data_IF_187969500232
#
_entry.id   IF_187969500232
#
_cell.length_a   1.000
_cell.length_b   1.000
_cell.length_c   1.000
_cell.angle_alpha   90.00
_cell.angle_beta   90.00
_cell.angle_gamma   90.00
#
_symmetry.space_group_name_H-M   'P 1'
#
loop_
_entity.id
_entity.type
_entity.pdbx_description
1 polymer ?
#
# COMPACT_ATOMS: atom_id res chain seq x y z
N UNK A 1 69.96 1.78 -10.33
CA UNK A 1 68.46 1.64 -9.56
C UNK A 1 67.63 2.51 -8.99
N UNK A 2 67.05 3.42 -9.35
CA UNK A 2 66.37 4.55 -8.83
C UNK A 2 64.76 3.54 -8.13
N UNK A 3 64.87 3.87 -6.96
CA UNK A 3 63.78 2.94 -6.01
C UNK A 3 62.36 3.88 -6.22
N UNK A 4 61.33 4.19 -7.19
CA UNK A 4 60.27 4.75 -7.17
C UNK A 4 59.52 4.42 -5.69
N UNK A 5 59.27 5.66 -4.89
CA UNK A 5 58.06 5.29 -3.74
C UNK A 5 56.63 5.57 -4.30
N UNK A 6 56.65 4.94 -4.27
CA UNK A 6 55.12 5.00 -5.18
C UNK A 6 54.35 4.88 -3.50
N UNK A 7 54.21 6.70 -2.96
CA UNK A 7 53.01 7.38 -2.35
C UNK A 7 51.76 6.38 -2.28
N UNK A 8 51.72 5.80 -1.32
CA UNK A 8 49.73 5.66 -1.27
C UNK A 8 49.22 6.81 -0.71
N UNK A 9 48.76 7.38 -1.44
CA UNK A 9 48.12 8.92 -1.08
C UNK A 9 47.23 8.30 -0.40
N UNK A 10 46.18 8.67 0.99
CA UNK A 10 45.41 8.31 1.70
C UNK A 10 44.22 8.45 1.23
N UNK A 11 43.27 7.48 1.08
CA UNK A 11 41.79 7.12 0.28
C UNK A 11 41.35 7.93 1.64
N UNK A 12 41.17 9.55 1.08
CA UNK A 12 40.47 10.36 1.96
C UNK A 12 38.65 9.93 1.73
N UNK A 13 38.20 9.63 2.62
CA UNK A 13 36.77 9.10 2.86
C UNK A 13 35.87 10.31 2.16
N UNK A 14 35.40 9.97 0.94
CA UNK A 14 34.57 11.07 0.90
C UNK A 14 33.06 10.88 0.52
N UNK A 15 32.77 12.39 1.00
CA UNK A 15 31.67 12.34 1.80
C UNK A 15 30.82 13.01 0.30
N UNK A 16 29.72 12.13 -0.02
CA UNK A 16 28.56 12.96 -1.15
C UNK A 16 27.28 12.55 -0.63
N UNK A 17 26.34 14.17 -1.33
CA UNK A 17 25.17 14.09 -1.12
C UNK A 17 24.57 12.78 -2.17
N UNK A 18 23.16 12.94 -1.71
CA UNK A 18 22.26 11.87 -2.17
C UNK A 18 20.74 12.07 -1.52
N UNK A 19 19.99 12.51 -2.56
CA UNK A 19 18.57 12.81 -2.19
C UNK A 19 17.52 11.49 -2.67
N UNK A 20 16.86 11.52 -1.61
CA UNK A 20 15.89 10.17 -2.00
C UNK A 20 14.69 10.76 -1.85
N UNK A 21 13.91 10.63 -3.02
CA UNK A 21 12.31 11.29 -2.99
C UNK A 21 11.74 10.06 -3.21
N UNK A 22 10.47 9.86 -2.11
CA UNK A 22 10.05 9.17 -2.29
C UNK A 22 8.14 9.11 -1.67
N UNK A 23 7.66 8.23 -2.27
CA UNK A 23 6.09 8.04 -2.07
C UNK A 23 5.76 6.79 -1.92
N UNK A 24 4.58 6.28 -1.05
CA UNK A 24 3.91 4.96 -0.67
C UNK A 24 2.91 4.96 -0.85
N UNK A 25 1.93 3.94 -0.58
CA UNK A 25 0.82 3.87 -0.21
C UNK A 25 -0.36 4.39 -1.28
N UNK A 26 -0.34 4.57 -2.66
CA UNK A 26 -1.20 5.73 -3.48
C UNK A 26 -2.32 5.33 -4.17
N UNK A 27 -3.00 4.27 -3.72
CA UNK A 27 -4.17 3.35 -3.72
C UNK A 27 -4.97 4.04 -4.72
N UNK A 28 -4.40 4.49 -5.83
CA UNK A 28 -5.31 4.58 -6.86
C UNK A 28 -5.97 5.84 -7.04
N UNK A 29 -5.41 6.42 -6.29
CA UNK A 29 -6.31 8.20 -5.58
C UNK A 29 -5.45 9.00 -6.45
N UNK A 30 -6.00 8.96 -7.98
CA UNK A 30 -5.51 9.50 -9.57
C UNK A 30 -6.04 10.83 -9.40
N UNK A 31 -6.99 11.02 -8.60
CA UNK A 31 -7.93 12.77 -8.66
C UNK A 31 -7.79 12.81 -6.63
N UNK A 32 -7.34 14.32 -6.85
CA UNK A 32 -7.35 15.20 -5.36
C UNK A 32 -8.87 14.73 -4.89
N UNK A 33 -8.52 14.89 -3.55
CA UNK A 33 -9.47 14.46 -2.24
C UNK A 33 -11.04 16.03 -2.62
N UNK A 34 -11.82 16.04 -2.18
CA UNK A 34 -12.56 17.79 -2.16
C UNK A 34 -11.94 18.47 -1.20
N UNK A 35 -11.22 18.53 -0.27
CA UNK A 35 -10.16 19.45 0.28
C UNK A 35 -9.03 19.66 -0.64
N UNK A 36 -8.94 19.41 -1.78
CA UNK A 36 -7.62 19.28 -2.78
C UNK A 36 -6.03 18.59 -2.26
N UNK A 37 -6.17 17.79 -1.23
CA UNK A 37 -4.87 17.63 -1.57
C UNK A 37 -4.79 16.07 -2.03
N UNK A 38 -3.51 15.87 -2.27
CA UNK A 38 -3.37 14.23 -3.45
C UNK A 38 -3.57 14.44 -4.75
N UNK A 39 -3.47 13.74 -5.63
CA UNK A 39 -3.99 13.24 -6.91
C UNK A 39 -2.97 13.39 -7.71
N UNK A 40 -2.93 12.29 -8.88
CA UNK A 40 -1.66 11.98 -9.74
C UNK A 40 -0.83 13.70 -10.48
N UNK A 41 -2.08 13.90 -10.80
CA UNK A 41 -1.30 15.45 -11.96
C UNK A 41 -0.73 16.21 -10.44
N UNK A 42 -1.01 16.71 -9.21
CA UNK A 42 -0.80 17.69 -8.35
C UNK A 42 0.85 16.54 -8.11
N UNK A 43 0.68 15.46 -7.89
CA UNK A 43 1.75 14.97 -7.34
C UNK A 43 3.00 14.51 -8.25
N UNK A 44 2.90 14.20 -9.63
CA UNK A 44 3.74 14.57 -10.61
C UNK A 44 4.33 16.10 -10.26
N UNK A 45 3.67 17.00 -10.36
CA UNK A 45 4.16 18.40 -10.28
C UNK A 45 4.72 18.77 -9.25
N UNK A 46 4.84 18.64 -7.66
CA UNK A 46 5.65 18.20 -6.89
C UNK A 46 6.97 17.48 -7.15
N UNK A 47 6.50 16.36 -7.64
CA UNK A 47 8.17 15.43 -7.87
C UNK A 47 8.92 15.95 -9.18
N UNK A 48 8.19 17.11 -9.96
CA UNK A 48 9.11 17.03 -10.98
C UNK A 48 9.79 18.80 -10.35
N UNK A 49 8.84 19.92 -9.76
CA UNK A 49 9.37 20.26 -9.11
C UNK A 49 10.74 20.36 -8.13
N UNK A 50 10.78 19.83 -7.33
CA UNK A 50 11.64 18.39 -6.57
C UNK A 50 12.99 18.15 -7.74
N UNK A 51 12.96 17.43 -8.29
CA UNK A 51 13.82 16.95 -9.11
C UNK A 51 14.53 18.19 -9.71
N UNK A 52 13.84 19.09 -10.15
CA UNK A 52 14.29 20.22 -10.70
C UNK A 52 15.93 21.16 -9.98
N UNK A 53 15.25 20.82 -8.55
CA UNK A 53 15.82 21.51 -7.77
C UNK A 53 16.98 20.65 -7.04
N UNK A 54 17.22 19.35 -7.47
CA UNK A 54 18.67 18.36 -7.46
C UNK A 54 19.14 17.82 -8.48
N UNK A 55 20.61 17.94 -8.67
CA UNK A 55 21.55 16.72 -9.43
C UNK A 55 21.41 15.37 -9.16
N UNK A 56 21.32 15.05 -8.17
CA UNK A 56 21.63 14.02 -6.92
C UNK A 56 20.80 13.11 -6.23
N UNK A 57 19.12 13.50 -7.21
CA UNK A 57 17.71 12.60 -6.60
C UNK A 57 17.98 11.29 -7.22
N UNK A 58 16.84 10.80 -6.29
CA UNK A 58 16.28 9.25 -6.95
C UNK A 58 14.77 9.30 -6.45
N UNK A 59 13.69 8.86 -7.27
CA UNK A 59 12.39 8.97 -7.03
C UNK A 59 11.93 7.42 -6.61
N UNK A 60 11.62 7.08 -5.44
CA UNK A 60 11.16 5.61 -5.00
C UNK A 60 9.98 5.43 -4.82
N UNK A 61 9.48 4.47 -4.82
CA UNK A 61 7.65 3.80 -4.46
C UNK A 61 7.82 3.01 -3.45
N UNK A 62 7.34 2.61 -2.35
CA UNK A 62 7.31 2.10 -1.33
C UNK A 62 6.07 0.81 -1.61
N UNK A 63 5.14 0.80 -2.47
CA UNK A 63 4.38 -0.26 -2.78
C UNK A 63 2.87 0.38 -2.66
N UNK A 64 1.87 -0.28 -3.17
CA UNK A 64 0.36 -0.21 -2.81
C UNK A 64 0.11 0.83 -4.10
N UNK A 65 0.59 0.71 -4.93
CA UNK A 65 0.01 1.38 -6.03
C UNK A 65 -1.40 1.51 -6.60
N UNK A 66 -2.13 0.64 -6.23
CA UNK A 66 -3.14 0.17 -6.66
C UNK A 66 -4.31 0.00 -5.75
N UNK A 67 -5.97 -0.02 -6.32
CA UNK A 67 -6.99 -0.46 -4.96
C UNK A 67 -7.28 1.19 -4.14
N UNK A 68 -8.22 1.11 -3.83
CA UNK A 68 -9.01 2.17 -3.47
C UNK A 68 -10.05 3.26 -4.01
N UNK A 69 -10.04 3.24 -5.10
CA UNK A 69 -11.03 4.30 -6.25
C UNK A 69 -11.55 3.16 -7.38
N UNK A 70 -12.60 3.73 -7.69
CA UNK A 70 -13.27 2.62 -9.03
C UNK A 70 -11.77 2.79 -10.29
N UNK A 71 -11.19 3.82 -10.50
CA UNK A 71 -10.71 3.02 -11.55
C UNK A 71 -9.72 2.16 -11.56
N UNK A 72 -9.31 1.52 -10.65
CA UNK A 72 -8.11 0.50 -10.37
C UNK A 72 -9.18 -0.73 -10.07
N UNK A 73 -10.39 -0.66 -9.71
CA UNK A 73 -11.54 -1.71 -9.34
C UNK A 73 -12.07 -2.05 -10.66
N UNK A 74 -12.28 -0.55 -11.76
CA UNK A 74 -12.78 -1.50 -13.04
C UNK A 74 -12.27 -1.78 -14.05
N UNK A 75 -10.86 -1.60 -14.18
CA UNK A 75 -9.55 -1.94 -14.69
C UNK A 75 -8.40 -2.97 -14.32
N UNK A 76 -8.65 -3.39 -13.41
CA UNK A 76 -7.91 -4.40 -12.41
C UNK A 76 -6.46 -4.28 -11.68
N UNK A 77 -6.20 -2.06 -11.51
CA UNK A 77 -5.15 -1.54 -11.60
C UNK A 77 -4.31 -0.90 -12.82
N UNK A 78 -4.42 -1.80 -13.70
CA UNK A 78 -3.69 -1.29 -15.07
C UNK A 78 -3.27 0.22 -15.58
N UNK A 79 -4.48 1.12 -15.71
CA UNK A 79 -4.92 2.72 -15.64
C UNK A 79 -3.42 2.93 -14.90
N UNK A 80 -3.89 2.47 -13.72
CA UNK A 80 -2.85 3.48 -12.38
C UNK A 80 -1.68 3.84 -12.53
N UNK A 81 -0.78 2.54 -13.10
CA UNK A 81 0.53 1.96 -13.29
C UNK A 81 1.24 3.00 -14.47
N UNK A 82 -0.13 2.66 -15.76
CA UNK A 82 0.35 3.75 -17.48
C UNK A 82 0.15 4.78 -17.09
N UNK A 83 -0.18 5.79 -15.93
CA UNK A 83 -0.28 6.80 -15.65
C UNK A 83 1.16 7.12 -14.53
N UNK A 84 0.93 6.69 -13.33
CA UNK A 84 2.86 6.42 -12.80
C UNK A 84 4.00 6.08 -13.90
N UNK A 85 3.94 5.83 -14.56
CA UNK A 85 4.96 6.06 -15.68
C UNK A 85 5.08 7.51 -15.69
N UNK A 86 4.64 8.14 -15.61
CA UNK A 86 4.92 9.69 -16.07
C UNK A 86 5.23 10.25 -14.58
N UNK A 87 5.58 9.54 -13.59
CA UNK A 87 6.55 10.10 -12.14
C UNK A 87 7.48 9.78 -12.26
N UNK A 88 8.29 9.23 -13.32
CA UNK A 88 9.65 8.57 -13.59
C UNK A 88 10.02 8.32 -12.30
N UNK A 89 9.72 7.15 -11.46
CA UNK A 89 10.45 6.56 -10.55
C UNK A 89 12.07 5.84 -10.95
N UNK A 90 12.57 6.11 -10.22
CA UNK A 90 14.09 5.21 -10.30
C UNK A 90 13.98 3.37 -9.96
N UNK A 91 13.16 3.11 -8.98
CA UNK A 91 12.66 2.08 -8.44
C UNK A 91 11.24 1.82 -8.15
N UNK A 92 10.71 1.03 -7.25
CA UNK A 92 9.22 0.54 -7.14
C UNK A 92 9.48 -0.64 -6.27
N UNK A 93 8.59 -1.09 -5.07
CA UNK A 93 8.54 -2.33 -4.85
C UNK A 93 6.77 -2.43 -4.92
N UNK A 94 6.30 -3.85 -5.13
CA UNK A 94 5.22 -4.16 -4.66
C UNK A 94 4.61 -4.19 -3.31
N UNK A 95 3.57 -3.83 -2.86
CA UNK A 95 2.37 -3.62 -1.54
C UNK A 95 1.58 -4.62 -1.82
N UNK A 96 0.98 -5.08 -0.66
CA UNK A 96 -0.08 -6.48 -0.19
C UNK A 96 -1.57 -6.35 -1.27
N UNK A 97 -1.77 -4.75 -1.31
CA UNK A 97 -2.61 -4.01 -2.46
C UNK A 97 -2.69 -4.22 -3.76
N UNK A 98 -1.45 -4.42 -4.42
CA UNK A 98 -1.02 -4.49 -5.56
C UNK A 98 -1.54 -6.43 -6.12
N UNK A 99 -1.72 -7.02 -4.75
CA UNK A 99 -2.11 -8.34 -5.86
C UNK A 99 -3.66 -8.47 -5.24
N UNK A 100 -4.77 -7.78 -4.83
CA UNK A 100 -5.91 -7.71 -4.66
C UNK A 100 -6.75 -8.19 -5.72
N UNK A 101 -6.33 -7.94 -7.13
CA UNK A 101 -6.78 -8.56 -8.24
C UNK A 101 -5.71 -9.76 -9.08
N UNK A 102 -5.30 -10.34 -7.97
CA UNK A 102 -4.34 -11.57 -8.16
C UNK A 102 -3.09 -11.69 -8.63
N UNK A 103 -2.40 -12.64 -8.54
CA UNK A 103 -0.59 -12.51 -9.13
C UNK A 103 -0.64 -12.80 -10.38
N UNK A 104 -1.61 -12.64 -11.69
CA UNK A 104 -1.82 -12.44 -12.64
C UNK A 104 -1.76 -11.38 -13.12
N UNK A 105 -2.42 -10.34 -12.31
CA UNK A 105 -2.55 -9.04 -12.62
C UNK A 105 -1.00 -8.44 -11.93
N UNK A 106 -0.83 -8.84 -10.71
CA UNK A 106 0.39 -8.02 -10.35
C UNK A 106 1.50 -8.28 -11.27
N UNK A 107 1.63 -9.29 -11.69
CA UNK A 107 2.60 -9.54 -13.24
C UNK A 107 2.18 -8.40 -14.35
N UNK A 108 1.21 -8.25 -14.42
CA UNK A 108 0.88 -7.31 -16.19
C UNK A 108 1.36 -5.99 -15.15
N UNK A 109 1.28 -5.62 -13.69
CA UNK A 109 1.81 -4.63 -13.62
C UNK A 109 3.38 -4.20 -13.92
N UNK A 110 4.26 -5.55 -13.47
CA UNK A 110 5.15 -5.36 -13.36
C UNK A 110 5.58 -5.10 -15.18
N UNK A 111 5.34 -5.56 -16.22
CA UNK A 111 5.64 -5.88 -17.42
C UNK A 111 4.91 -4.51 -17.98
N UNK A 112 3.70 -3.58 -17.31
CA UNK A 112 3.68 -2.21 -17.79
C UNK A 112 4.40 -1.24 -17.32
N UNK A 113 4.96 -1.46 -16.11
CA UNK A 113 5.55 -0.15 -15.29
C UNK A 113 7.33 0.17 -16.30
N UNK A 114 7.37 1.08 -16.86
CA UNK A 114 8.79 1.39 -17.26
C UNK A 114 10.29 1.57 -16.35
N UNK A 115 9.78 1.33 -14.89
CA UNK A 115 11.09 1.10 -14.17
C UNK A 115 11.06 -0.32 -13.29
N UNK A 116 12.03 -0.21 -12.84
CA UNK A 116 12.31 -1.80 -12.30
C UNK A 116 11.13 -1.32 -10.73
N UNK A 117 10.49 -2.49 -11.08
CA UNK A 117 9.81 -3.06 -9.88
C UNK A 117 10.94 -4.26 -8.93
N UNK A 118 11.18 -4.14 -7.64
CA UNK A 118 11.88 -5.26 -7.19
C UNK A 118 11.11 -5.40 -6.05
N UNK A 119 11.67 -7.13 -5.75
CA UNK A 119 11.21 -7.25 -4.24
C UNK A 119 12.18 -8.69 -4.11
N UNK A 120 13.28 -9.17 -2.93
CA UNK A 120 14.13 -10.00 -2.72
C UNK A 120 13.51 -11.04 -1.79
N UNK A 121 12.19 -10.98 -1.33
CA UNK A 121 11.81 -11.87 -0.01
C UNK A 121 10.29 -12.64 -0.60
N UNK A 122 9.41 -12.13 -1.90
CA UNK A 122 8.48 -12.77 -2.56
C UNK A 122 8.96 -13.69 -3.48
N UNK A 123 8.25 -15.02 -2.81
CA UNK A 123 8.95 -16.53 -3.36
C UNK A 123 7.71 -17.00 -3.70
N UNK A 124 7.74 -18.32 -4.91
CA UNK A 124 7.07 -19.15 -5.30
C UNK A 124 7.81 -20.09 -4.87
N UNK A 125 7.19 -21.47 -5.85
CA UNK A 125 7.66 -22.75 -5.63
C UNK A 125 8.98 -22.63 -6.17
N UNK A 126 10.15 -23.55 -5.06
CA UNK A 126 11.71 -23.65 -4.92
C UNK A 126 12.20 -22.07 -5.32
N UNK A 127 12.00 -21.60 -4.42
CA UNK A 127 12.51 -20.15 -4.16
C UNK A 127 12.81 -18.98 -5.41
N UNK A 128 11.66 -19.60 -6.36
CA UNK A 128 11.83 -18.65 -7.24
C UNK A 128 11.17 -17.25 -7.36
N UNK A 129 11.85 -16.21 -7.21
CA UNK A 129 11.37 -14.76 -7.00
C UNK A 129 10.25 -14.54 -7.75
N UNK A 130 9.30 -13.44 -7.21
CA UNK A 130 7.92 -12.90 -8.25
C UNK A 130 8.62 -12.00 -9.36
N UNK A 131 9.38 -10.93 -8.38
CA UNK A 131 10.03 -9.70 -9.15
C UNK A 131 10.92 -10.07 -10.39
N UNK A 132 11.35 -9.87 -11.63
CA UNK A 132 12.47 -10.31 -12.31
C UNK A 132 13.40 -10.20 -11.43
N UNK A 133 13.82 -8.98 -10.62
CA UNK A 133 14.90 -8.71 -9.74
C UNK A 133 14.94 -8.62 -8.03
N UNK A 134 15.95 -9.14 -7.39
CA UNK A 134 15.31 -8.66 -5.91
C UNK A 134 16.17 -7.11 -5.70
N UNK A 135 16.31 -6.61 -6.25
CA UNK A 135 17.27 -5.03 -6.03
C UNK A 135 17.58 -4.36 -8.04
N UNK A 136 17.31 -3.13 -7.58
CA UNK A 136 18.71 -2.71 -8.45
C UNK A 136 19.73 -1.36 -7.67
N UNK A 137 20.71 -1.51 -8.98
CA UNK A 137 21.79 -0.48 -8.23
C UNK A 137 21.77 0.79 -9.27
N UNK A 138 21.28 1.87 -9.00
CA UNK A 138 21.27 3.14 -8.97
C UNK A 138 22.41 4.06 -9.06
N UNK A 139 23.00 4.65 -9.92
CA UNK A 139 23.91 5.15 -10.22
C UNK A 139 23.41 6.87 -10.14
N UNK A 140 23.76 7.63 -9.16
CA UNK A 140 23.52 8.75 -8.70
C UNK A 140 24.53 9.67 -8.02
N UNK A 141 25.11 10.78 -8.58
CA UNK A 141 26.14 11.67 -8.16
C UNK A 141 27.89 11.00 -7.89
N UNK A 142 27.97 10.21 -8.84
CA UNK A 142 29.10 8.92 -8.22
C UNK A 142 28.64 8.09 -7.09
N UNK A 143 27.93 7.54 -6.81
CA UNK A 143 27.54 6.75 -5.77
C UNK A 143 26.50 5.47 -6.35
N UNK A 144 26.78 4.29 -5.96
CA UNK A 144 26.48 2.95 -6.11
C UNK A 144 25.32 2.68 -5.09
N UNK A 145 24.01 3.23 -5.48
CA UNK A 145 22.90 2.95 -4.68
C UNK A 145 22.34 1.31 -4.70
N UNK A 146 22.59 0.81 -3.74
CA UNK A 146 21.45 -0.59 -4.23
C UNK A 146 20.20 -0.49 -3.03
N UNK A 147 19.21 -0.51 -3.81
CA UNK A 147 17.68 -0.51 -3.65
C UNK A 147 17.17 -2.37 -3.66
N UNK A 148 17.15 -2.37 -2.36
CA UNK A 148 16.39 -3.54 -2.32
C UNK A 148 15.18 -3.46 -2.10
N UNK A 149 14.09 -4.06 -3.02
CA UNK A 149 13.10 -4.59 -2.60
C UNK A 149 12.63 -5.25 -1.14
N UNK A 150 11.77 -5.15 -0.45
CA UNK A 150 10.63 -5.90 0.57
C UNK A 150 9.49 -5.73 0.92
N UNK A 151 8.91 -7.18 0.60
CA UNK A 151 7.30 -7.59 1.12
C UNK A 151 6.89 -8.21 2.45
N UNK A 152 6.15 -7.19 3.24
CA UNK A 152 5.44 -7.99 4.55
C UNK A 152 5.69 -9.54 4.65
N UNK A 153 5.68 -10.42 5.21
CA UNK A 153 5.94 -11.86 6.18
C UNK A 153 4.30 -11.91 6.16
N UNK A 154 3.85 -11.21 6.59
CA UNK A 154 2.30 -11.24 6.40
C UNK A 154 1.29 -11.42 5.15
N UNK A 155 2.05 -10.93 4.30
CA UNK A 155 1.30 -11.08 2.76
C UNK A 155 0.20 -11.92 2.75
N UNK A 156 0.05 -13.22 2.98
CA UNK A 156 -0.73 -14.39 2.68
C UNK A 156 -1.94 -14.35 3.88
N UNK A 157 -1.91 -13.42 4.87
CA UNK A 157 -3.09 -12.83 5.75
C UNK A 157 -3.82 -11.95 5.84
N UNK A 158 -2.96 -10.77 4.74
CA UNK A 158 -3.42 -9.55 4.03
C UNK A 158 -4.28 -9.79 2.95
N UNK A 159 -4.09 -10.99 2.17
CA UNK A 159 -4.87 -11.27 1.02
C UNK A 159 -5.29 -12.52 0.75
N UNK A 160 -6.09 -13.04 0.08
CA UNK A 160 -7.23 -13.99 -0.50
C UNK A 160 -6.12 -14.94 -1.12
N UNK A 161 -6.18 -16.56 -0.18
CA UNK A 161 -5.55 -17.45 -0.44
C UNK A 161 -5.38 -17.41 -2.08
N UNK A 162 -6.51 -17.50 -2.52
CA UNK A 162 -6.47 -18.09 -4.16
C UNK A 162 -6.41 -17.61 -5.37
N UNK A 163 -5.74 -15.95 -4.60
CA UNK A 163 -5.29 -14.95 -5.55
C UNK A 163 -4.04 -14.87 -5.99
N UNK A 164 -3.09 -15.51 -3.93
CA UNK A 164 -1.75 -15.86 -4.22
C UNK A 164 -1.44 -17.32 -4.95
N UNK A 165 -2.17 -18.32 -4.78
CA UNK A 165 -1.61 -19.50 -5.22
C UNK A 165 -0.49 -19.99 -4.53
N UNK A 166 0.58 -19.90 -5.01
CA UNK A 166 2.40 -20.58 -4.80
C UNK A 166 3.07 -19.45 -3.93
N UNK A 167 2.60 -18.10 -4.15
CA UNK A 167 3.24 -16.79 -4.40
C UNK A 167 3.29 -16.55 -2.31
N UNK A 168 4.04 -16.18 -2.02
CA UNK A 168 4.44 -15.70 -0.59
C UNK A 168 5.83 -15.00 -0.17
N UNK A 169 5.40 -14.30 1.09
CA UNK A 169 6.93 -13.86 1.04
C UNK A 169 7.68 -14.36 2.89
N UNK A 170 8.69 -14.76 1.85
CA UNK A 170 9.49 -15.49 3.39
C UNK A 170 10.53 -14.11 4.46
N UNK A 171 11.13 -14.61 5.33
CA UNK A 171 11.98 -13.40 6.28
C UNK A 171 12.59 -12.08 5.49
N UNK A 172 11.71 -11.46 5.19
CA UNK A 172 11.93 -10.00 5.32
C UNK A 172 13.39 -10.03 5.59
N UNK A 173 13.91 -10.25 6.92
CA UNK A 173 15.54 -9.70 7.54
C UNK A 173 16.30 -10.12 6.60
N UNK A 174 16.17 -11.37 6.77
CA UNK A 174 17.26 -12.43 6.15
C UNK A 174 17.13 -12.38 4.54
N UNK A 175 16.44 -12.47 4.04
CA UNK A 175 16.52 -11.71 2.45
C UNK A 175 17.36 -10.33 2.17
N UNK A 176 17.01 -9.46 2.90
CA UNK A 176 17.59 -8.49 2.45
C UNK A 176 18.81 -8.39 3.12
N UNK A 177 18.85 -9.12 4.03
CA UNK A 177 20.45 -9.34 4.62
C UNK A 177 21.39 -10.15 3.64
N UNK A 178 21.09 -11.18 3.35
CA UNK A 178 21.55 -11.72 2.04
C UNK A 178 22.01 -11.16 0.87
N UNK A 179 21.55 -10.04 0.57
CA UNK A 179 21.27 -9.39 -0.99
C UNK A 179 22.17 -7.94 -0.36
N UNK A 180 21.99 -7.42 0.61
CA UNK A 180 23.30 -6.69 1.18
C UNK A 180 24.54 -7.18 1.72
N UNK A 181 24.96 -8.31 2.14
CA UNK A 181 25.87 -8.80 2.39
C UNK A 181 26.48 -8.78 1.19
N UNK A 182 25.93 -9.93 -0.10
CA UNK A 182 26.25 -9.99 -1.55
C UNK A 182 26.74 -8.53 -2.16
N UNK A 183 26.02 -7.68 -1.99
CA UNK A 183 26.41 -6.04 -2.56
C UNK A 183 27.68 -5.53 -2.29
N UNK A 184 28.48 -5.88 -0.93
CA UNK A 184 28.68 -5.32 0.18
C UNK A 184 29.87 -4.32 -0.59
N UNK A 185 30.67 -5.49 -1.66
CA UNK A 185 31.65 -4.45 -2.33
C UNK A 185 31.75 -3.89 -3.13
N UNK A 186 30.09 -3.95 -3.94
CA UNK A 186 29.64 -3.14 -5.32
C UNK A 186 28.87 -1.83 -4.81
N UNK A 187 28.78 -1.98 -3.92
CA UNK A 187 27.49 -0.70 -3.69
C UNK A 187 28.31 0.73 -2.17
N UNK A 188 28.19 1.69 -2.62
CA UNK A 188 28.48 2.80 -1.58
C UNK A 188 26.98 3.02 -0.61
N UNK A 189 26.11 2.58 -0.84
CA UNK A 189 24.84 2.63 0.29
C UNK A 189 24.25 1.35 -0.70
N UNK A 190 23.38 0.96 0.64
CA UNK A 190 22.11 -0.06 0.63
C UNK A 190 21.04 0.54 1.07
N UNK A 191 19.99 1.01 0.61
CA UNK A 191 18.62 1.37 1.07
C UNK A 191 17.65 0.23 0.64
N UNK A 192 16.85 -0.13 1.99
CA UNK A 192 15.76 -1.07 2.30
C UNK A 192 14.63 -0.02 1.70
N UNK A 193 13.72 -0.80 0.47
CA UNK A 193 12.56 -0.49 -0.21
C UNK A 193 11.25 -1.67 0.44
N UNK A 194 10.56 -1.04 1.40
CA UNK A 194 9.94 -1.80 1.76
C UNK A 194 8.30 -1.96 1.71
N UNK A 195 7.73 -2.38 1.83
CA UNK A 195 6.37 -2.72 2.22
C UNK A 195 6.04 -3.66 2.96
N UNK A 196 6.39 -2.89 4.62
CA UNK A 196 6.25 -3.49 5.91
C UNK A 196 5.93 -3.06 6.91
N UNK A 197 5.33 -4.24 7.58
CA UNK A 197 4.45 -3.50 9.10
C UNK A 197 5.55 -3.06 10.04
N UNK A 198 5.64 -2.72 11.49
CA UNK A 198 6.21 -1.84 12.48
C UNK A 198 7.09 -2.41 12.90
N UNK A 199 6.58 -3.70 13.18
CA UNK A 199 7.20 -4.99 13.63
C UNK A 199 8.49 -5.30 13.17
N UNK A 200 8.28 -5.44 11.80
CA UNK A 200 9.46 -5.94 10.69
C UNK A 200 10.35 -4.20 10.89
N UNK A 201 9.81 -3.20 10.64
CA UNK A 201 10.80 -1.82 10.82
C UNK A 201 11.79 -1.74 11.87
N UNK A 202 10.88 -2.28 12.94
CA UNK A 202 11.96 -2.19 14.32
C UNK A 202 12.76 -3.23 14.38
N UNK A 203 13.00 -4.51 13.58
CA UNK A 203 13.43 -5.39 13.47
C UNK A 203 14.84 -5.08 12.44
N UNK A 204 14.87 -4.50 11.21
CA UNK A 204 15.76 -3.78 10.25
C UNK A 204 16.54 -2.55 11.53
N UNK A 205 15.70 -1.53 12.04
CA UNK A 205 16.37 -0.74 12.83
C UNK A 205 17.48 -1.02 13.93
N UNK A 206 16.92 -2.71 14.54
CA UNK A 206 17.78 -2.75 15.47
C UNK A 206 18.92 -3.71 15.30
N UNK A 207 18.33 -4.51 14.17
CA UNK A 207 19.36 -5.93 13.92
C UNK A 207 20.05 -5.99 12.32
N UNK A 208 19.72 -4.90 11.43
CA UNK A 208 20.59 -5.29 9.95
C UNK A 208 21.45 -3.63 10.12
N UNK A 209 22.70 -3.54 10.61
CA UNK A 209 23.33 -2.82 10.43
C UNK A 209 24.26 -2.34 8.81
N UNK A 210 23.93 -3.15 8.15
CA UNK A 210 24.25 -3.00 6.61
C UNK A 210 23.28 -2.53 5.67
N UNK A 211 21.93 -2.17 6.57
CA UNK A 211 20.98 -1.32 5.61
C UNK A 211 20.97 -0.20 6.43
N UNK A 212 21.34 0.50 6.25
CA UNK A 212 21.48 1.99 7.14
C UNK A 212 20.01 3.01 6.45
N UNK A 213 19.32 2.75 5.36
CA UNK A 213 17.95 3.63 4.86
C UNK A 213 17.61 2.78 4.29
N UNK A 214 15.90 2.99 5.16
CA UNK A 214 14.79 2.76 4.94
C UNK A 214 14.06 3.41 4.39
N UNK A 215 12.97 2.77 3.31
CA UNK A 215 11.97 3.57 3.01
C UNK A 215 10.90 2.78 2.49
N UNK A 216 10.25 3.29 3.82
CA UNK A 216 9.14 2.03 3.97
C UNK A 216 7.66 2.40 3.34
N UNK A 217 6.44 1.64 2.98
CA UNK A 217 5.11 1.95 3.02
C UNK A 217 4.19 0.44 3.87
N UNK A 218 3.10 0.29 3.80
CA UNK A 218 2.22 -0.52 4.31
C UNK A 218 1.09 0.43 5.09
N UNK A 219 1.94 1.36 6.27
CA UNK A 219 1.14 2.29 7.23
C UNK A 219 0.97 3.70 6.94
N UNK A 220 -0.40 3.79 6.60
CA UNK A 220 -0.80 4.89 5.91
C UNK A 220 -0.79 6.55 6.79
N UNK A 221 -0.52 6.27 7.77
CA UNK A 221 -0.48 7.36 8.72
C UNK A 221 0.90 8.39 8.20
N UNK A 222 1.50 7.69 7.88
CA UNK A 222 3.07 7.84 7.58
C UNK A 222 3.82 7.95 9.06
N UNK A 223 5.20 8.65 9.34
CA UNK A 223 5.90 9.26 10.39
C UNK A 223 5.40 10.65 10.35
N UNK A 224 5.29 11.41 11.66
CA UNK A 224 5.90 12.95 11.86
C UNK A 224 7.00 13.18 11.44
N UNK A 225 8.24 12.73 12.06
CA UNK A 225 9.46 12.95 12.10
C UNK A 225 10.13 11.43 11.52
N UNK A 226 11.28 11.08 11.07
CA UNK A 226 12.38 10.24 10.54
C UNK A 226 12.30 9.37 12.00
N UNK A 227 12.61 8.30 11.87
CA UNK A 227 12.99 7.32 13.00
C UNK A 227 14.27 7.25 13.03
N UNK A 228 15.05 7.36 13.63
CA UNK A 228 17.00 7.16 13.78
C UNK A 228 17.40 5.83 15.17
N UNK A 229 18.00 5.04 14.74
CA UNK A 229 18.26 4.12 15.96
C UNK A 229 19.51 3.42 15.08
N UNK A 230 20.97 3.75 16.17
CA UNK A 230 22.44 3.19 15.80
C UNK A 230 22.98 3.54 14.49
N UNK A 231 22.43 4.47 13.85
CA UNK A 231 23.11 5.07 12.57
C UNK A 231 22.34 4.63 11.64
N UNK A 232 20.89 4.49 11.50
CA UNK A 232 19.55 3.71 10.66
C UNK A 232 18.62 5.05 10.50
N UNK A 233 18.56 5.18 9.34
CA UNK A 233 17.45 6.22 9.31
C UNK A 233 16.31 5.44 8.74
N UNK A 234 14.88 5.92 9.17
CA UNK A 234 13.78 4.76 8.37
C UNK A 234 12.58 6.52 8.01
N UNK A 235 12.05 6.32 7.16
CA UNK A 235 11.06 7.01 6.35
C UNK A 235 10.28 6.48 5.84
N UNK A 236 8.64 7.29 5.72
CA UNK A 236 7.65 6.89 5.65
C UNK A 236 6.83 8.13 5.43
N UNK A 237 6.21 8.55 4.37
CA UNK A 237 4.90 9.65 4.26
C UNK A 237 3.87 9.04 4.46
N UNK A 238 2.71 10.24 4.36
CA UNK A 238 1.43 9.59 4.48
C UNK A 238 1.16 9.32 3.04
N UNK A 239 0.17 7.86 3.03
CA UNK A 239 -0.67 7.76 1.87
C UNK A 239 -1.20 8.47 0.91
N UNK A 240 -2.20 7.66 -0.04
CA UNK A 240 -2.92 8.85 -0.83
C UNK A 240 -2.60 9.47 -1.70
N UNK A 241 -1.00 9.41 -1.42
CA UNK A 241 -0.63 10.92 -2.27
C UNK A 241 -0.82 12.04 -2.09
N UNK A 242 -1.18 12.19 -0.93
CA UNK A 242 -0.78 13.25 -0.03
C UNK A 242 0.39 14.12 0.02
N UNK A 243 1.35 13.46 0.24
CA UNK A 243 2.74 14.04 0.52
C UNK A 243 3.67 13.15 -0.06
N UNK A 244 5.01 13.64 -0.80
CA UNK A 244 6.35 13.53 -0.98
C UNK A 244 7.15 13.34 0.20
N UNK A 245 7.45 12.55 -0.17
CA UNK A 245 9.10 12.61 1.48
C UNK A 245 10.09 12.87 0.64
N UNK A 246 11.27 13.56 0.85
CA UNK A 246 12.21 14.26 0.92
C UNK A 246 13.66 14.01 1.96
N UNK A 247 14.40 12.69 1.44
CA UNK A 247 15.42 12.33 2.35
C UNK A 247 16.19 13.20 1.50
N UNK A 248 17.52 13.88 2.43
CA UNK A 248 18.90 14.20 2.08
C UNK A 248 19.35 13.84 3.12
N UNK A 249 21.13 12.91 2.17
CA UNK A 249 21.75 12.25 2.70
C UNK A 249 22.89 12.96 2.48
N UNK A 250 24.22 12.92 3.51
CA UNK A 250 25.70 12.76 3.34
C UNK A 250 26.09 11.23 3.41
N UNK A 251 26.83 10.75 2.54
CA UNK A 251 27.21 9.26 2.17
C UNK A 251 28.44 9.49 2.21
N UNK A 252 29.14 8.72 3.72
CA UNK A 252 30.47 8.39 3.60
C UNK A 252 30.54 7.31 2.87
N UNK A 253 31.24 6.78 1.59
CA UNK A 253 31.83 6.08 0.54
C UNK A 253 32.15 4.83 1.58
N UNK A 254 33.05 5.14 2.40
CA UNK A 254 34.18 4.17 3.18
C UNK A 254 33.33 3.69 3.69
N UNK A 255 32.60 4.21 5.06
CA UNK A 255 31.51 3.33 6.39
C UNK A 255 30.68 3.13 5.25
N UNK A 256 29.83 3.16 3.89
CA UNK A 256 28.73 3.14 3.03
C UNK A 256 27.30 3.34 3.87
N UNK A 257 27.38 4.35 4.70
CA UNK A 257 26.53 4.57 5.81
C UNK A 257 26.49 6.06 5.49
N UNK A 258 25.17 6.90 5.83
CA UNK A 258 25.00 7.90 6.10
C UNK A 258 25.36 8.89 7.14
N UNK A 259 26.48 9.92 7.19
CA UNK A 259 27.14 10.21 7.92
C UNK A 259 26.15 11.76 8.63
N UNK A 260 25.25 12.56 7.90
CA UNK A 260 23.52 13.03 8.71
C UNK A 260 23.00 13.16 7.37
N UNK A 261 21.61 13.76 8.20
CA UNK A 261 20.86 13.07 7.27
C UNK A 261 19.59 14.81 7.76
N UNK A 262 19.14 14.66 6.39
CA UNK A 262 17.59 15.47 6.99
C UNK A 262 16.29 15.23 6.00
N UNK A 263 14.96 15.33 6.92
CA UNK A 263 13.69 14.31 6.13
C UNK A 263 12.99 15.70 5.97
N UNK A 264 11.82 15.61 4.95
CA UNK A 264 10.70 16.58 5.28
C UNK A 264 9.53 15.97 4.00
N UNK A 265 8.82 16.28 4.90
CA UNK A 265 7.23 15.60 4.08
C UNK A 265 6.58 17.03 3.31
N UNK A 266 6.64 17.27 2.17
CA UNK A 266 6.04 17.73 1.28
C UNK A 266 4.51 18.06 0.90
N UNK A 267 3.79 19.07 0.74
CA UNK A 267 2.62 18.29 1.37
C UNK A 267 2.53 18.03 -0.29
N UNK A 268 0.89 17.82 -1.12
CA UNK A 268 0.60 17.42 -2.36
C UNK A 268 -0.64 18.42 -2.16
N UNK A 269 -0.99 19.71 -2.75
CA UNK A 269 -1.87 20.27 -2.46
C UNK A 269 -1.97 21.07 -3.78
N UNK A 270 -3.58 20.82 -4.45
CA UNK A 270 -3.62 20.92 -6.26
C UNK A 270 -4.28 22.62 -6.16
N UNK A 271 -4.83 22.96 -4.85
CA UNK A 271 -5.22 24.21 -4.85
C UNK A 271 -3.95 25.38 -4.92
N UNK A 272 -2.80 25.21 -4.28
CA UNK A 272 -1.43 25.52 -4.48
C UNK A 272 -0.58 25.39 -5.62
N UNK A 273 -0.72 24.10 -6.23
CA UNK A 273 0.30 24.29 -7.03
C UNK A 273 -0.51 23.59 -8.90
N UNK A 274 0.41 24.23 -9.92
CA UNK A 274 -0.60 23.95 -11.02
C UNK A 274 -0.32 22.33 -11.58
N UNK A 275 -1.49 21.94 -11.91
CA UNK A 275 -1.08 20.32 -11.59
C UNK A 275 -0.09 20.04 -13.21
N UNK A 276 0.26 18.95 -13.00
CA UNK A 276 0.84 18.21 -14.51
C UNK A 276 0.16 18.16 -15.61
N UNK A 277 0.06 18.70 -16.72
CA UNK A 277 -0.99 18.64 -17.62
C UNK A 277 -0.65 17.40 -18.69
N UNK A 278 0.01 16.75 -18.71
CA UNK A 278 0.20 15.68 -19.47
C UNK A 278 -0.57 14.35 -18.23
N UNK A 279 -0.13 14.70 -16.82
CA UNK A 279 -0.28 13.01 -16.15
C UNK A 279 -1.94 13.92 -15.82
N UNK A 280 -2.36 14.99 -15.65
CA UNK A 280 -3.92 15.47 -15.80
C UNK A 280 -4.91 14.94 -17.08
N UNK A 281 -4.18 14.75 -18.50
CA UNK A 281 -5.17 14.33 -19.43
C UNK A 281 -4.98 13.02 -19.20
N UNK A 282 -4.14 12.33 -19.04
CA UNK A 282 -4.52 10.82 -18.58
C UNK A 282 -5.22 10.11 -17.54
N UNK A 283 -5.10 10.78 -16.72
CA UNK A 283 -5.97 10.79 -15.29
C UNK A 283 -7.61 11.07 -15.98
N UNK A 284 -8.00 12.07 -16.37
CA UNK A 284 -9.07 12.36 -17.06
C UNK A 284 -9.82 11.67 -18.01
N UNK A 285 -9.01 11.34 -19.15
CA UNK A 285 -9.28 9.94 -19.76
C UNK A 285 -10.00 9.21 -19.47
N UNK A 286 -9.11 8.18 -18.04
CA UNK A 286 -9.41 7.16 -17.62
C UNK A 286 -11.11 7.49 -16.31
N UNK A 287 -10.99 8.48 -15.84
CA UNK A 287 -11.67 9.04 -15.34
C UNK A 287 -13.29 9.03 -16.01
N UNK A 288 -13.36 9.71 -17.03
CA UNK A 288 -14.01 9.92 -17.93
C UNK A 288 -15.19 8.50 -18.57
N UNK A 289 -14.16 7.51 -18.41
CA UNK A 289 -14.13 5.99 -18.83
C UNK A 289 -15.45 5.10 -17.69
N UNK A 290 -14.57 5.79 -16.48
CA UNK A 290 -15.03 5.18 -14.90
C UNK A 290 -16.07 5.82 -14.64
N UNK A 291 -16.55 6.91 -14.97
CA UNK A 291 -17.73 7.72 -14.66
C UNK A 291 -19.00 7.16 -15.23
N UNK A 292 -18.71 6.38 -16.36
CA UNK A 292 -20.04 6.12 -17.09
C UNK A 292 -20.55 4.74 -16.72
N UNK A 293 -19.67 4.26 -15.39
CA UNK A 293 -20.50 3.01 -14.76
C UNK A 293 -20.80 3.48 -13.22
N UNK A 294 -19.91 4.28 -12.62
CA UNK A 294 -19.90 4.61 -11.25
C UNK A 294 -20.87 5.73 -11.09
N UNK A 295 -21.19 6.94 -11.76
CA UNK A 295 -21.38 8.41 -11.64
C UNK A 295 -22.91 8.22 -11.49
N UNK A 296 -23.65 7.47 -11.16
CA UNK A 296 -25.46 7.09 -11.28
C UNK A 296 -25.29 7.17 -9.66
N UNK A 297 -26.99 8.39 -9.29
CA UNK A 297 -27.18 7.86 -8.10
C UNK A 297 -27.83 7.13 -7.20
N UNK A 298 -27.51 6.85 -6.23
CA UNK A 298 -27.88 5.56 -4.98
C UNK A 298 -28.94 5.93 -4.27
N UNK A 299 -28.60 7.05 -3.67
CA UNK A 299 -29.15 7.73 -2.46
C UNK A 299 -29.10 8.76 -1.72
N UNK A 300 -29.16 9.50 -0.92
CA UNK A 300 -28.79 10.93 -0.49
C UNK A 300 -28.62 10.57 1.11
N UNK A 301 -27.53 11.01 1.53
CA UNK A 301 -27.05 11.33 2.68
C UNK A 301 -27.64 12.34 3.77
N UNK A 302 -28.02 12.53 5.00
CA UNK A 302 -28.27 13.65 5.50
C UNK A 302 -27.13 14.07 6.21
N UNK A 303 -26.27 13.24 6.31
CA UNK A 303 -24.60 13.81 7.18
C UNK A 303 -23.57 13.20 6.58
N UNK A 304 -22.66 13.40 6.94
CA UNK A 304 -21.26 12.95 6.96
C UNK A 304 -21.26 11.56 8.04
N UNK A 305 -20.42 10.48 7.43
CA UNK A 305 -19.91 9.05 7.90
C UNK A 305 -18.75 9.07 7.85
N UNK A 306 -18.26 8.30 9.14
CA UNK A 306 -16.83 8.12 9.25
C UNK A 306 -16.76 6.50 9.36
N UNK A 307 -15.85 6.21 9.03
CA UNK A 307 -15.72 4.57 8.62
C UNK A 307 -16.22 3.69 9.54
N UNK A 308 -15.77 3.99 10.69
CA UNK A 308 -16.88 3.10 11.87
C UNK A 308 -18.37 3.27 11.70
N UNK A 309 -18.90 4.42 11.21
CA UNK A 309 -20.23 4.02 11.34
C UNK A 309 -20.82 3.46 9.92
N UNK A 310 -20.16 3.49 8.66
CA UNK A 310 -20.01 2.95 7.68
C UNK A 310 -19.68 1.87 8.07
N UNK A 311 -19.37 1.09 8.75
CA UNK A 311 -18.94 -0.45 9.17
C UNK A 311 -20.47 -0.72 9.68
N UNK A 312 -21.28 -0.66 10.43
CA UNK A 312 -22.31 -0.46 10.90
C UNK A 312 -23.29 -0.33 9.67
N UNK A 313 -23.31 0.49 8.70
CA UNK A 313 -24.27 0.21 7.44
C UNK A 313 -23.89 -0.94 6.85
N UNK A 314 -22.64 -1.44 6.39
CA UNK A 314 -22.43 -2.42 5.76
C UNK A 314 -22.68 -3.71 6.45
N UNK A 315 -23.01 -3.67 7.92
CA UNK A 315 -22.99 -5.18 8.52
C UNK A 315 -24.40 -5.52 8.59
N UNK A 316 -25.34 -4.03 8.30
CA UNK A 316 -26.62 -3.72 8.33
C UNK A 316 -27.38 -4.44 6.84
N UNK A 317 -26.19 -3.92 6.15
CA UNK A 317 -26.95 -4.23 4.69
C UNK A 317 -26.65 -5.89 4.42
N UNK A 318 -25.43 -6.66 4.84
CA UNK A 318 -25.21 -8.21 4.75
C UNK A 318 -26.18 -8.97 5.59
N UNK A 319 -26.50 -8.32 7.00
CA UNK A 319 -28.13 -8.56 7.44
C UNK A 319 -29.66 -8.71 6.63
N UNK A 320 -29.51 -7.77 6.25
CA UNK A 320 -30.97 -7.49 5.18
C UNK A 320 -30.83 -8.07 3.89
N UNK A 321 -29.77 -8.71 3.33
CA UNK A 321 -29.39 -9.27 2.30
C UNK A 321 -29.97 -10.98 2.41
N UNK A 322 -28.80 -11.42 3.54
CA UNK A 322 -29.02 -12.78 3.76
C UNK A 322 -30.15 -13.46 5.36
N UNK A 323 -30.23 -12.64 5.28
CA UNK A 323 -31.24 -12.63 6.38
C UNK A 323 -30.69 -13.17 8.07
N UNK A 324 -29.60 -12.65 7.87
CA UNK A 324 -28.73 -13.31 9.22
C UNK A 324 -29.06 -12.66 10.75
N UNK A 325 -28.74 -13.13 11.60
CA UNK A 325 -28.87 -12.97 12.73
C UNK A 325 -27.73 -11.90 13.41
N UNK A 326 -26.44 -12.25 12.97
CA UNK A 326 -25.42 -10.80 12.64
C UNK A 326 -24.55 -10.62 11.43
N UNK A 327 -24.29 -9.72 11.63
CA UNK A 327 -22.95 -9.71 10.68
C UNK A 327 -21.46 -8.81 10.91
N UNK A 328 -20.33 -8.97 10.40
CA UNK A 328 -19.56 -8.45 10.81
C UNK A 328 -19.03 -8.42 9.63
N UNK A 329 -17.81 -7.30 9.42
CA UNK A 329 -16.68 -6.68 8.72
C UNK A 329 -15.63 -6.09 9.34
N UNK A 330 -14.07 -6.89 8.81
CA UNK A 330 -13.14 -5.72 9.49
C UNK A 330 -13.00 -4.70 9.15
N UNK A 331 -12.09 -3.49 10.27
CA UNK A 331 -12.59 -2.07 9.86
C UNK A 331 -11.43 -2.00 8.79
N UNK A 332 -10.52 -2.76 8.60
CA UNK A 332 -9.31 -2.88 7.14
C UNK A 332 -10.58 -2.52 5.73
N UNK A 333 -11.42 -3.22 5.53
CA UNK A 333 -12.39 -3.44 5.17
C UNK A 333 -13.37 -2.01 4.39
N UNK A 334 -13.01 -0.91 5.25
CA UNK A 334 -13.82 -0.06 4.60
C UNK A 334 -12.92 1.43 4.58
N UNK A 335 -13.07 1.71 3.11
CA UNK A 335 -11.84 2.31 2.68
C UNK A 335 -12.00 3.97 2.86
N UNK A 336 -12.85 4.33 2.85
CA UNK A 336 -13.59 5.65 2.83
C UNK A 336 -14.36 6.16 3.83
N UNK A 337 -14.95 7.52 3.53
CA UNK A 337 -16.18 8.10 4.38
C UNK A 337 -17.37 8.35 3.55
N UNK A 338 -18.54 8.57 3.91
CA UNK A 338 -19.96 9.04 2.77
C UNK A 338 -19.80 10.53 2.98
N UNK A 339 -19.64 11.09 2.37
CA UNK A 339 -20.41 12.69 2.26
C UNK A 339 -21.62 13.15 2.35
N UNK A 340 -22.12 14.56 3.26
CA UNK A 340 -23.20 14.32 3.07
C UNK A 340 -24.12 15.27 1.88
N UNK A 341 -25.34 14.64 1.66
CA UNK A 341 -25.77 15.11 -0.37
C UNK A 341 -26.22 13.71 -0.84
N UNK A 342 -25.99 13.96 -2.11
CA UNK A 342 -26.15 12.91 -2.86
C UNK A 342 -25.05 12.00 -2.89
N UNK A 343 -25.30 10.31 -2.79
CA UNK A 343 -24.22 9.55 -3.45
C UNK A 343 -24.70 8.79 -4.45
N UNK A 344 -23.52 8.85 -4.73
CA UNK A 344 -23.19 7.77 -6.17
C UNK A 344 -22.73 6.59 -5.84
N UNK A 345 -22.59 5.72 -6.71
CA UNK A 345 -22.32 4.35 -6.55
C UNK A 345 -20.72 4.51 -6.68
N UNK A 346 -19.69 5.30 -7.41
CA UNK A 346 -18.64 5.85 -6.58
C UNK A 346 -18.37 5.64 -5.47
N UNK A 347 -18.88 6.92 -4.41
CA UNK A 347 -18.72 6.72 -3.23
C UNK A 347 -19.22 5.12 -2.53
N UNK A 348 -19.74 4.06 -2.62
CA UNK A 348 -19.89 2.91 -2.55
C UNK A 348 -18.39 2.24 -2.85
N UNK A 349 -18.09 2.14 -4.24
CA UNK A 349 -16.69 1.89 -4.46
C UNK A 349 -15.70 2.37 -3.84
N UNK A 350 -16.06 3.56 -3.37
CA UNK A 350 -14.84 3.93 -2.47
C UNK A 350 -14.77 3.35 -1.35
N UNK A 351 -16.14 3.12 -0.51
CA UNK A 351 -16.10 2.46 1.05
C UNK A 351 -15.45 1.20 0.52
N UNK A 352 -15.71 0.36 -0.12
CA UNK A 352 -15.78 -1.16 -0.67
C UNK A 352 -15.26 -1.37 -1.91
N UNK A 353 -13.40 -0.90 -2.35
CA UNK A 353 -13.49 -1.05 -3.55
C UNK A 353 -12.88 -2.68 -3.67
N UNK A 354 -13.26 -3.56 -2.54
CA UNK A 354 -12.77 -5.15 -3.17
C UNK A 354 -13.71 -5.75 -3.56
N UNK A 355 -13.53 -6.88 -4.71
CA UNK A 355 -14.57 -7.70 -4.99
C UNK A 355 -14.87 -9.26 -4.06
N UNK A 356 -15.01 -8.76 -2.69
CA UNK A 356 -15.15 -9.72 -1.63
C UNK A 356 -17.06 -9.97 -1.67
N UNK A 357 -17.48 -11.34 -1.62
CA UNK A 357 -18.31 -11.52 -1.56
C UNK A 357 -18.99 -12.02 0.12
N UNK A 358 -20.50 -11.80 0.55
CA UNK A 358 -21.11 -11.93 1.63
C UNK A 358 -21.26 -13.44 1.43
N UNK A 359 -20.43 -14.31 2.77
CA UNK A 359 -20.88 -15.61 3.17
C UNK A 359 -21.28 -15.96 4.17
N UNK A 360 -22.02 -16.81 4.48
CA UNK A 360 -22.83 -16.56 5.91
C UNK A 360 -23.06 -18.22 6.17
N UNK A 361 -22.98 -18.36 7.59
CA UNK A 361 -22.80 -19.89 8.41
C UNK A 361 -23.97 -19.52 9.58
N UNK A 362 -24.24 -20.86 9.80
CA UNK A 362 -25.07 -20.99 10.79
C UNK A 362 -24.43 -21.72 12.17
N UNK A 363 -23.92 -20.86 13.17
CA UNK A 363 -23.33 -21.24 14.57
C UNK A 363 -24.32 -21.41 15.64
N UNK A 364 -23.53 -22.49 16.83
CA UNK A 364 -24.25 -22.36 18.35
C UNK A 364 -23.70 -21.44 18.93
N UNK A 365 -24.36 -20.40 19.84
CA UNK A 365 -24.30 -19.11 20.29
C UNK A 365 -22.81 -19.01 20.75
N UNK A 366 -22.76 -20.25 21.62
CA UNK A 366 -21.28 -20.14 22.70
C UNK A 366 -20.10 -20.27 21.79
N UNK A 367 -20.17 -20.24 20.00
CA UNK A 367 -19.24 -20.69 19.02
C UNK A 367 -18.94 -18.93 18.23
N UNK A 368 -19.97 -18.34 18.42
CA UNK A 368 -19.78 -16.88 17.87
C UNK A 368 -19.26 -16.09 18.54
N UNK A 369 -17.67 -15.37 17.84
CA UNK A 369 -17.20 -14.45 18.41
C UNK A 369 -17.34 -13.39 19.58
N UNK A 370 -16.92 -12.84 19.88
CA UNK A 370 -17.22 -11.70 21.55
C UNK A 370 -17.32 -10.43 20.70
N UNK A 371 -16.47 -10.08 19.47
CA UNK A 371 -16.95 -9.01 18.87
C UNK A 371 -18.17 -8.85 17.95
N UNK A 372 -18.49 -10.35 17.67
CA UNK A 372 -20.03 -10.20 16.92
C UNK A 372 -21.07 -9.86 17.31
N UNK A 373 -20.81 -10.14 18.72
CA UNK A 373 -22.13 -10.39 19.98
C UNK A 373 -22.46 -8.97 20.66
N UNK A 374 -21.08 -8.11 20.62
CA UNK A 374 -21.00 -7.01 21.11
C UNK A 374 -22.13 -7.22 22.82
N UNK A 375 -22.38 -6.61 22.92
CA UNK A 375 -23.32 -6.62 24.47
C UNK A 375 -24.49 -7.49 24.42
N UNK A 376 -25.05 -7.86 23.35
CA UNK A 376 -25.84 -8.93 22.92
C UNK A 376 -25.68 -10.21 23.97
N UNK A 377 -26.77 -10.67 24.40
CA UNK A 377 -26.98 -11.61 25.21
C UNK A 377 -27.67 -12.80 24.50
N UNK A 378 -26.84 -13.61 23.96
CA UNK A 378 -27.62 -15.14 23.52
C UNK A 378 -27.50 -16.52 23.69
N UNK A 379 -28.39 -17.07 23.44
CA UNK A 379 -28.66 -18.69 23.94
C UNK A 379 -27.36 -19.63 23.79
N UNK A 380 -26.41 -19.98 24.07
CA UNK A 380 -25.42 -20.82 23.73
C UNK A 380 -25.61 -21.84 23.43
N UNK A 381 -26.96 -22.55 23.22
CA UNK A 381 -26.95 -23.47 22.90
C UNK A 381 -27.67 -23.78 21.35
N UNK A 382 -28.24 -22.24 21.34
CA UNK A 382 -29.47 -22.11 19.92
C UNK A 382 -28.25 -21.83 18.68
N UNK A 383 -28.80 -22.06 17.67
CA UNK A 383 -27.92 -21.31 16.17
C UNK A 383 -28.19 -20.00 15.81
N UNK A 384 -27.39 -19.63 15.48
CA UNK A 384 -27.68 -18.06 14.66
C UNK A 384 -26.66 -17.96 13.47
N UNK A 385 -27.25 -17.09 12.60
CA UNK A 385 -26.58 -17.00 11.30
C UNK A 385 -25.76 -15.90 11.43
N UNK A 386 -24.76 -16.25 11.20
CA UNK A 386 -23.68 -14.78 10.78
C UNK A 386 -23.16 -14.56 9.62
N UNK A 387 -22.90 -13.81 8.75
CA UNK A 387 -22.62 -13.34 7.98
C UNK A 387 -21.36 -12.47 7.93
N UNK A 388 -20.20 -12.59 6.95
CA UNK A 388 -18.91 -12.06 7.03
C UNK A 388 -18.68 -11.55 5.30
N UNK A 389 -17.44 -10.92 5.31
CA UNK A 389 -16.74 -11.43 3.75
C UNK A 389 -15.88 -12.87 3.45
N UNK A 390 -16.06 -12.88 2.51
CA UNK A 390 -15.15 -14.05 2.20
C UNK A 390 -13.64 -13.89 2.69
N UNK A 391 -13.49 -12.76 1.90
CA UNK A 391 -11.87 -12.74 2.75
C UNK A 391 -11.96 -12.53 4.50
N UNK A 392 -12.93 -11.87 5.22
CA UNK A 392 -13.21 -12.11 6.87
C UNK A 392 -12.62 -13.84 7.19
N UNK A 393 -14.14 -14.43 6.28
CA UNK A 393 -13.93 -15.72 6.59
C UNK A 393 -12.33 -16.88 6.07
N UNK A 394 -11.60 -16.36 4.64
CA UNK A 394 -10.50 -16.85 5.14
C UNK A 394 -9.40 -16.72 5.99
N UNK A 395 -9.35 -15.39 6.60
CA UNK A 395 -8.35 -14.83 7.64
C UNK A 395 -8.46 -14.96 9.03
N UNK A 396 -9.71 -15.79 9.43
CA UNK A 396 -10.92 -15.08 10.35
C UNK A 396 -9.71 -15.46 11.98
N UNK A 397 -8.43 -16.18 11.71
CA UNK A 397 -7.65 -15.95 12.89
C UNK A 397 -6.57 -15.29 12.89
N UNK A 398 -6.43 -14.53 11.68
CA UNK A 398 -5.49 -13.55 11.40
C UNK A 398 -6.41 -12.05 11.84
N UNK A 399 -7.58 -12.36 12.24
CA UNK A 399 -8.41 -11.16 11.88
C UNK A 399 -7.97 -10.33 13.35
N UNK A 400 -7.36 -9.28 13.90
CA UNK A 400 -7.37 -8.69 15.32
C UNK A 400 -8.67 -8.95 16.03
N UNK A 401 -9.74 -8.51 15.50
CA UNK A 401 -10.85 -8.34 15.90
C UNK A 401 -11.74 -9.55 15.95
N UNK A 402 -11.99 -10.72 14.97
CA UNK A 402 -12.65 -11.59 15.11
C UNK A 402 -11.78 -12.67 15.72
N UNK A 403 -10.76 -12.68 15.64
CA UNK A 403 -9.66 -14.25 16.09
C UNK A 403 -10.47 -15.17 16.65
N UNK A 404 -11.21 -15.71 15.79
CA UNK A 404 -11.79 -17.00 15.57
C UNK A 404 -11.15 -17.96 14.58
N UNK A 405 -11.38 -19.16 14.86
CA UNK A 405 -10.91 -20.30 13.91
C UNK A 405 -11.84 -21.46 13.68
N UNK A 406 -12.10 -21.76 12.64
CA UNK A 406 -12.82 -23.22 12.23
C UNK A 406 -14.45 -22.55 11.96
N UNK A 407 -14.72 -21.58 11.98
CA UNK A 407 -15.98 -21.31 11.54
C UNK A 407 -16.02 -21.27 9.97
N UNK A 408 -17.32 -22.28 9.39
CA UNK A 408 -17.36 -22.51 8.08
C UNK A 408 -18.27 -21.73 7.59
N UNK A 409 -18.15 -21.02 6.32
CA UNK A 409 -19.21 -20.39 6.03
C UNK A 409 -19.91 -21.37 5.01
N UNK A 410 -20.76 -21.52 4.15
CA UNK A 410 -21.38 -22.25 3.25
C UNK A 410 -22.23 -21.25 1.97
N UNK A 411 -22.93 -20.36 2.85
CA UNK A 411 -23.96 -19.62 2.16
C UNK A 411 -22.97 -18.66 1.28
N UNK A 412 -24.01 -17.84 0.22
CA UNK A 412 -23.37 -17.14 -0.88
C UNK A 412 -24.32 -15.63 -0.91
N UNK A 413 -23.94 -14.82 -0.53
CA UNK A 413 -24.86 -13.89 -0.60
C UNK A 413 -24.72 -12.68 -2.04
N UNK A 414 -24.01 -13.12 -2.25
CA UNK A 414 -23.19 -12.37 -3.82
C UNK A 414 -22.30 -11.21 -3.27
N UNK A 415 -21.97 -10.57 -4.27
CA UNK A 415 -20.75 -9.27 -4.09
C UNK A 415 -21.02 -8.60 -3.10
N UNK A 416 -20.10 -8.60 -2.08
CA UNK A 416 -20.72 -7.70 -1.39
C UNK A 416 -21.04 -5.92 -1.60
N UNK A 417 -19.82 -5.37 -2.58
CA UNK A 417 -19.86 -4.23 -3.21
C UNK A 417 -21.37 -3.57 -4.07
N UNK A 418 -22.00 -5.07 -5.07
CA UNK A 418 -23.37 -4.52 -5.22
C UNK A 418 -24.80 -5.17 -4.14
N UNK A 419 -24.49 -5.83 -3.40
CA UNK A 419 -25.29 -5.55 -1.98
C UNK A 419 -25.58 -4.61 -1.69
N UNK A 420 -24.30 -3.32 -1.61
CA UNK A 420 -24.50 -2.21 -0.72
C UNK A 420 -25.43 -1.12 -1.98
N UNK A 421 -24.96 -1.39 -2.95
CA UNK A 421 -25.21 -0.74 -4.08
C UNK A 421 -27.05 -0.84 -3.84
N UNK A 422 -27.33 -1.44 -3.75
CA UNK A 422 -28.83 -2.39 -3.94
C UNK A 422 -29.48 -1.81 -2.61
N UNK A 423 -28.64 -2.20 -1.51
CA UNK A 423 -29.40 -1.42 -0.45
C UNK A 423 -29.55 -0.10 -0.21
N UNK A 424 -28.26 0.43 -0.79
CA UNK A 424 -28.62 2.04 -0.63
C UNK A 424 -29.41 2.63 -1.69
N UNK A 425 -29.95 2.08 -2.77
CA UNK A 425 -30.56 2.09 -3.67
C UNK A 425 -32.18 2.10 -2.95
N UNK A 426 -32.36 0.81 -2.04
CA UNK A 426 -33.86 0.91 -1.28
C UNK A 426 -33.98 1.32 -0.46
N UNK A 427 -33.06 2.16 0.74
CA UNK A 427 -33.23 2.96 1.59
C UNK A 427 -33.27 4.20 1.14
N UNK A 428 -32.77 5.03 -0.53
CA UNK A 428 -32.87 5.84 -0.67
C UNK A 428 -32.51 7.27 -0.15
N UNK A 429 -32.70 7.16 1.67
CA UNK A 429 -32.32 7.91 2.34
C UNK A 429 -31.60 7.57 3.33
N UNK A 430 -30.38 8.06 4.05
CA UNK A 430 -29.34 7.85 5.21
C UNK A 430 -29.26 8.56 6.26
N UNK A 431 -29.43 7.46 7.33
CA UNK A 431 -29.69 8.86 8.37
C UNK A 431 -28.79 9.04 9.79
#
# INVERSE_FOLDING_TARGET
MALELLLAMPLVAEVRSLTILHTNDLHARVTALDDGRGGFAALAAVIRKQRAQCSDCVLLNAGDLVQGSPISTVFHGLPVFEIANLFGFDAATLGNHDFDYGWIEARKFIDTANYPIVSGNLVGAGGRLFTPKPYVILRVNGLRVAVIGAMTEELRTLSTPKLMEEWHAVSVIEAARKYAAALHDRTDLVVLLGHINEVEEDRFLSQATEIPVLVTGHIHGGLEHEVSRNGRVLVRVRGYGEELGRLELAVDTEKKAPVSWTWKRLPVDGREIEPAGDVAVQVNRWEDEVSKQVDQPVAVSLRHFESSEIKRLIEQAMRDETGADFAFINQGGVRDVLPKGQLLVRHIWNIMPFDNRVVFGKFKGRDLPPVVLGDQKVDPEREYTLAVSDFTAANQSADEQLRSSGLRFSGDGGLLRDVLVDWFRKKKVIE
#
